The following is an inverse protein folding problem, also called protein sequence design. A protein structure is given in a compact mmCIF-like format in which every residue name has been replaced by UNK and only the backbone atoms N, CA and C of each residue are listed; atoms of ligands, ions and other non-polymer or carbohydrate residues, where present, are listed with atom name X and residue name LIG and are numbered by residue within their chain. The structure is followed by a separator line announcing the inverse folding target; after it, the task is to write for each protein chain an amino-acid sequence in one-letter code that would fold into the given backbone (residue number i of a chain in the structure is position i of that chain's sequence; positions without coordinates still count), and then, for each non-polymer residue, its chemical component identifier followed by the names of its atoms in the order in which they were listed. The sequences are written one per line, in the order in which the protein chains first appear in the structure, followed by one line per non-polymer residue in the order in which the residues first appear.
data_IF_343782249571
#
_entry.id   IF_343782249571
#
_cell.length_a   1.000
_cell.length_b   1.000
_cell.length_c   1.000
_cell.angle_alpha   90.00
_cell.angle_beta   90.00
_cell.angle_gamma   90.00
#
_symmetry.space_group_name_H-M   'P 1'
#
loop_
_entity.id
_entity.type
_entity.pdbx_description
1 polymer ?
#
# COMPACT_ATOMS: atom_id res chain seq x y z
N UNK A 1 -64.43 5.87 45.10
CA UNK A 1 -64.02 4.97 43.70
C UNK A 1 -62.69 5.95 44.09
N UNK A 2 -61.33 5.26 43.95
CA UNK A 2 -59.60 5.39 43.78
C UNK A 2 -59.15 5.28 42.57
N UNK A 3 -58.71 6.17 42.24
CA UNK A 3 -58.25 6.59 40.50
C UNK A 3 -56.56 5.76 40.58
N UNK A 4 -56.11 4.69 40.30
CA UNK A 4 -54.67 4.46 40.35
C UNK A 4 -54.38 4.51 38.77
N UNK A 5 -53.50 5.66 38.83
CA UNK A 5 -52.68 6.27 38.01
C UNK A 5 -51.32 5.37 37.41
N UNK A 6 -51.09 4.50 36.55
CA UNK A 6 -50.39 3.91 35.90
C UNK A 6 -49.07 4.61 35.53
N UNK A 7 -47.99 4.72 36.19
CA UNK A 7 -47.06 5.43 35.64
C UNK A 7 -46.38 4.33 34.72
N UNK A 8 -46.39 5.03 33.43
CA UNK A 8 -45.34 4.11 32.04
C UNK A 8 -44.64 4.56 31.76
N UNK A 9 -43.37 4.94 32.69
CA UNK A 9 -42.33 5.70 32.21
C UNK A 9 -40.72 4.91 32.36
N UNK A 10 -40.90 3.92 32.80
CA UNK A 10 -40.33 2.79 33.09
C UNK A 10 -40.10 1.53 31.77
N UNK A 11 -40.66 1.51 30.66
CA UNK A 11 -40.41 0.79 29.60
C UNK A 11 -39.94 1.33 27.98
N UNK A 12 -39.38 2.18 28.33
CA UNK A 12 -38.77 2.67 27.18
C UNK A 12 -37.06 2.60 27.05
N UNK A 13 -36.33 2.37 28.37
CA UNK A 13 -35.03 2.70 28.81
C UNK A 13 -34.61 0.98 28.90
N UNK A 14 -35.46 -0.29 28.43
CA UNK A 14 -35.32 -1.23 28.72
C UNK A 14 -34.77 -2.08 27.20
N UNK A 15 -35.16 -1.19 26.04
CA UNK A 15 -34.72 -1.84 25.09
C UNK A 15 -33.40 -1.79 24.19
N UNK A 16 -33.32 0.30 24.36
CA UNK A 16 -32.17 0.64 23.95
C UNK A 16 -30.63 -0.20 24.56
N UNK A 17 -30.50 -0.92 25.44
CA UNK A 17 -29.17 -1.57 25.92
C UNK A 17 -28.97 -2.97 25.31
N UNK A 18 -29.75 -3.61 25.03
CA UNK A 18 -29.43 -4.83 24.15
C UNK A 18 -29.09 -5.07 22.72
N UNK A 19 -28.92 -4.30 21.96
CA UNK A 19 -28.91 -4.07 20.74
C UNK A 19 -27.10 -3.68 20.35
N UNK A 20 -26.16 -3.87 21.78
CA UNK A 20 -24.98 -3.05 21.50
C UNK A 20 -24.20 -4.63 21.95
N UNK A 21 -24.20 -5.46 22.53
CA UNK A 21 -23.91 -6.40 22.53
C UNK A 21 -23.46 -7.50 21.85
N UNK A 22 -23.23 -7.49 20.64
CA UNK A 22 -22.56 -8.49 19.43
C UNK A 22 -22.03 -8.19 18.54
N UNK A 23 -21.47 -7.05 18.06
CA UNK A 23 -21.07 -6.56 16.59
C UNK A 23 -19.01 -7.70 17.21
N UNK A 24 -19.50 -8.30 16.81
CA UNK A 24 -18.00 -9.55 16.62
C UNK A 24 -17.05 -8.64 15.35
N UNK A 25 -16.50 -7.62 16.08
CA UNK A 25 -15.37 -6.92 15.41
C UNK A 25 -14.86 -8.05 14.76
N UNK A 26 -15.37 -8.12 13.54
CA UNK A 26 -14.68 -9.46 12.76
C UNK A 26 -12.92 -8.31 12.41
N UNK A 27 -11.93 -8.92 13.31
CA UNK A 27 -10.61 -8.30 13.25
C UNK A 27 -10.16 -8.56 11.42
N UNK A 28 -10.17 -7.64 10.81
CA UNK A 28 -10.00 -7.88 9.57
C UNK A 28 -8.27 -8.30 9.63
N UNK A 29 -8.08 -8.88 9.08
CA UNK A 29 -6.09 -9.67 9.00
C UNK A 29 -4.99 -8.81 8.23
N UNK A 30 -4.36 -8.20 8.27
CA UNK A 30 -3.55 -7.57 8.02
C UNK A 30 -3.38 -8.00 6.28
N UNK A 31 -3.31 -7.34 5.29
CA UNK A 31 -2.97 -7.67 4.38
C UNK A 31 -1.35 -7.65 3.83
N UNK A 32 -0.70 -9.02 3.88
CA UNK A 32 0.64 -8.91 3.08
C UNK A 32 0.93 -8.91 2.06
N UNK A 33 1.96 -7.51 1.88
CA UNK A 33 1.69 -7.83 0.12
C UNK A 33 3.73 -7.89 -0.01
N UNK A 34 4.63 -8.84 -0.39
CA UNK A 34 5.62 -9.13 -0.76
C UNK A 34 6.02 -7.89 -1.76
N UNK A 35 6.87 -7.72 -2.20
CA UNK A 35 7.55 -6.41 -3.13
C UNK A 35 8.94 -7.22 -3.78
N UNK A 36 8.79 -6.90 -5.45
CA UNK A 36 9.74 -6.92 -6.30
C UNK A 36 10.07 -5.96 -7.06
N UNK A 37 11.43 -5.09 -6.49
CA UNK A 37 12.07 -3.93 -7.46
C UNK A 37 13.03 -4.90 -8.19
N UNK A 38 12.70 -3.73 -9.82
CA UNK A 38 13.56 -4.22 -10.90
C UNK A 38 14.38 -3.26 -10.94
N UNK A 39 15.49 -4.05 -11.63
CA UNK A 39 16.57 -2.95 -12.07
C UNK A 39 17.32 -4.36 -13.08
N UNK A 40 17.02 -3.67 -14.23
CA UNK A 40 17.82 -4.44 -15.31
C UNK A 40 17.05 -6.36 -15.82
N UNK A 41 15.97 -6.23 -15.46
CA UNK A 41 14.98 -7.21 -15.02
C UNK A 41 15.19 -8.56 -14.40
N UNK A 42 15.80 -8.17 -12.90
CA UNK A 42 16.19 -8.73 -11.82
C UNK A 42 15.59 -8.38 -10.62
N UNK A 43 15.10 -8.83 -9.30
CA UNK A 43 14.79 -8.83 -8.27
C UNK A 43 15.66 -8.15 -7.52
N UNK A 44 15.83 -6.80 -7.01
CA UNK A 44 16.47 -6.37 -6.08
C UNK A 44 16.34 -5.07 -5.31
N UNK A 45 17.34 -4.82 -4.61
CA UNK A 45 16.73 -4.36 -3.05
C UNK A 45 17.64 -3.35 -3.02
N UNK A 46 17.41 -1.92 -2.55
CA UNK A 46 17.89 -0.76 -2.42
C UNK A 46 18.24 -0.03 -1.08
N UNK A 47 18.53 0.37 -0.28
CA UNK A 47 18.54 1.25 1.24
C UNK A 47 18.10 2.35 0.86
N UNK A 48 17.06 3.07 0.88
CA UNK A 48 16.44 4.49 1.11
C UNK A 48 16.39 5.25 -0.48
N UNK A 49 16.46 4.36 -1.10
CA UNK A 49 16.37 3.99 -2.36
C UNK A 49 17.33 4.96 -3.33
N UNK A 50 18.59 4.22 -2.73
CA UNK A 50 20.51 4.79 -3.29
C UNK A 50 20.65 3.44 -4.74
N UNK A 51 21.07 3.74 -5.76
CA UNK A 51 20.58 2.53 -6.48
C UNK A 51 22.72 2.00 -5.96
N UNK A 52 23.44 2.82 -5.47
CA UNK A 52 24.93 2.41 -5.36
C UNK A 52 24.69 1.43 -4.08
N UNK A 53 23.30 1.25 -3.31
CA UNK A 53 23.34 0.31 -2.54
C UNK A 53 22.55 -0.86 -2.85
N UNK A 54 22.37 -1.39 -4.64
CA UNK A 54 22.07 -2.33 -4.69
C UNK A 54 22.58 -3.79 -4.90
N UNK A 55 21.38 -4.29 -4.29
CA UNK A 55 21.95 -5.65 -3.99
C UNK A 55 20.84 -6.52 -4.81
N UNK A 56 21.54 -7.38 -5.76
CA UNK A 56 20.32 -8.36 -6.21
C UNK A 56 20.44 -9.50 -5.07
N UNK A 57 18.89 -10.38 -5.26
CA UNK A 57 18.53 -11.24 -4.41
C UNK A 57 18.00 -12.17 -5.39
N UNK A 58 17.72 -11.74 -6.59
CA UNK A 58 16.93 -13.23 -7.74
C UNK A 58 16.99 -12.05 -8.74
N UNK A 59 17.73 -13.83 -9.71
CA UNK A 59 17.87 -12.83 -11.05
C UNK A 59 16.63 -13.24 -11.91
N UNK A 60 15.87 -14.05 -11.84
CA UNK A 60 14.22 -14.42 -11.95
C UNK A 60 13.41 -14.10 -11.51
N UNK A 61 12.91 -13.09 -11.99
CA UNK A 61 11.64 -12.52 -11.02
C UNK A 61 10.34 -12.78 -11.24
N UNK A 62 10.15 -14.27 -11.79
CA UNK A 62 8.89 -15.02 -12.23
C UNK A 62 9.29 -16.22 -11.21
N UNK A 63 10.07 -16.47 -11.15
CA UNK A 63 10.38 -17.84 -10.02
C UNK A 63 10.16 -17.18 -8.69
N UNK A 64 10.25 -15.94 -8.61
CA UNK A 64 10.21 -15.16 -7.04
C UNK A 64 9.12 -15.03 -7.18
N UNK A 65 8.08 -14.74 -7.75
CA UNK A 65 6.98 -14.85 -7.96
C UNK A 65 5.96 -15.68 -7.02
N UNK A 66 6.16 -17.14 -8.53
CA UNK A 66 5.94 -17.89 -7.94
C UNK A 66 5.93 -18.85 -6.35
N UNK A 67 7.31 -18.35 -5.80
CA UNK A 67 7.46 -18.56 -4.63
C UNK A 67 6.56 -18.12 -3.77
N UNK A 68 6.17 -16.63 -3.70
CA UNK A 68 5.09 -15.85 -3.36
C UNK A 68 3.94 -16.57 -3.12
N UNK A 69 3.77 -17.08 -4.34
CA UNK A 69 2.26 -17.69 -4.55
C UNK A 69 2.19 -18.93 -3.78
N UNK A 70 3.31 -19.77 -3.73
CA UNK A 70 3.53 -20.74 -3.36
C UNK A 70 3.36 -20.88 -1.43
N UNK A 71 3.67 -19.78 -1.20
CA UNK A 71 3.24 -19.19 -0.02
C UNK A 71 2.33 -19.02 0.61
N UNK A 72 1.61 -18.62 -0.35
CA UNK A 72 -0.26 -18.42 -0.06
C UNK A 72 -0.21 -17.26 0.01
N UNK A 73 0.67 -15.92 -0.32
CA UNK A 73 0.28 -14.76 -0.80
C UNK A 73 -0.87 -14.77 -2.04
N UNK A 74 -1.27 -13.58 -1.73
CA UNK A 74 -2.78 -13.41 -2.32
C UNK A 74 -2.03 -11.98 -3.81
N UNK A 75 -1.61 -10.99 -3.12
CA UNK A 75 -1.03 -9.68 -3.81
C UNK A 75 0.43 -9.87 -3.78
N UNK A 76 1.33 -9.10 -4.89
CA UNK A 76 2.47 -8.82 -5.57
C UNK A 76 2.68 -7.44 -5.67
N UNK A 77 3.31 -6.70 -4.62
CA UNK A 77 3.68 -4.78 -5.19
C UNK A 77 5.18 -5.17 -6.36
N UNK A 78 5.23 -4.56 -7.67
CA UNK A 78 6.40 -4.95 -8.27
C UNK A 78 6.54 -2.71 -8.74
N UNK A 79 7.86 -3.05 -8.71
CA UNK A 79 8.42 -1.65 -8.75
C UNK A 79 9.46 -1.42 -9.78
N UNK A 80 9.34 -0.83 -10.99
CA UNK A 80 10.10 -0.68 -11.68
C UNK A 80 11.15 0.41 -11.66
N UNK A 81 12.13 0.43 -10.96
CA UNK A 81 13.30 1.22 -10.82
C UNK A 81 13.71 1.56 -12.02
N UNK A 82 14.15 1.34 -13.09
CA UNK A 82 14.84 1.46 -14.35
C UNK A 82 13.55 2.18 -14.63
N UNK A 83 12.37 1.86 -14.87
CA UNK A 83 11.13 3.07 -15.02
C UNK A 83 10.99 3.98 -14.27
N UNK A 84 11.30 4.23 -12.74
CA UNK A 84 11.38 4.85 -12.01
C UNK A 84 12.59 6.54 -12.75
N UNK A 85 13.72 5.99 -12.96
CA UNK A 85 14.62 6.96 -13.29
C UNK A 85 14.30 7.49 -14.76
N UNK A 86 14.21 6.85 -16.15
CA UNK A 86 13.80 7.06 -17.08
C UNK A 86 12.47 7.67 -17.28
N UNK A 87 11.68 7.76 -16.40
CA UNK A 87 10.17 8.30 -16.49
C UNK A 87 9.30 7.93 -17.74
N UNK A 88 9.13 6.68 -17.97
CA UNK A 88 8.69 5.48 -18.82
C UNK A 88 8.49 4.34 -18.18
N UNK A 89 7.90 2.92 -18.45
CA UNK A 89 7.99 1.63 -17.80
C UNK A 89 9.20 1.49 -18.83
N UNK A 90 9.81 0.94 -18.60
CA UNK A 90 10.93 0.00 -18.72
C UNK A 90 11.16 -1.40 -19.24
N UNK A 91 10.18 -2.01 -17.46
CA UNK A 91 9.93 -3.77 -17.05
C UNK A 91 8.69 -4.56 -17.90
N UNK A 92 8.22 -3.52 -18.69
CA UNK A 92 6.62 -4.16 -18.79
C UNK A 92 6.83 -5.67 -19.34
N UNK A 93 7.90 -5.47 -20.20
CA UNK A 93 7.74 -7.66 -20.37
C UNK A 93 8.14 -8.64 -19.36
N UNK A 94 9.04 -7.98 -17.88
CA UNK A 94 8.83 -8.89 -16.45
C UNK A 94 7.50 -8.85 -16.24
N UNK A 95 6.55 -7.38 -16.07
CA UNK A 95 5.55 -7.77 -15.50
C UNK A 95 4.48 -8.17 -16.22
N UNK A 96 4.47 -8.88 -17.23
CA UNK A 96 3.84 -9.42 -18.52
C UNK A 96 4.31 -10.84 -18.22
N UNK A 97 5.26 -11.36 -17.70
CA UNK A 97 5.86 -12.72 -17.84
C UNK A 97 5.23 -13.24 -16.19
N UNK A 98 5.44 -12.47 -15.20
CA UNK A 98 5.27 -12.64 -13.82
C UNK A 98 3.19 -12.73 -13.53
N UNK A 99 2.61 -11.98 -14.26
CA UNK A 99 1.42 -11.70 -14.39
C UNK A 99 1.01 -12.92 -15.10
N UNK A 100 1.32 -14.01 -16.18
CA UNK A 100 1.35 -14.54 -16.72
C UNK A 100 1.24 -16.01 -16.41
N UNK A 101 2.39 -16.26 -15.66
CA UNK A 101 3.06 -17.21 -14.85
C UNK A 101 2.10 -17.49 -12.87
N UNK A 102 1.67 -16.39 -12.66
CA UNK A 102 0.71 -16.51 -11.37
C UNK A 102 -0.44 -15.58 -11.41
N UNK A 103 -0.99 -16.31 -10.61
CA UNK A 103 -2.54 -15.79 -10.06
C UNK A 103 -2.60 -14.36 -9.05
N UNK A 104 -1.48 -14.20 -9.07
CA UNK A 104 -1.39 -12.72 -8.33
C UNK A 104 -2.21 -11.23 -8.49
N UNK A 105 -2.92 -10.95 -7.70
CA UNK A 105 -3.06 -9.61 -8.21
C UNK A 105 -2.66 -8.57 -8.01
N UNK A 106 -1.35 -8.46 -9.28
CA UNK A 106 0.06 -7.17 -9.11
C UNK A 106 -0.53 -5.96 -9.15
N UNK A 107 -0.14 -5.41 -8.20
CA UNK A 107 0.21 -3.46 -8.46
C UNK A 107 1.71 -3.46 -8.90
N UNK A 108 1.65 -2.20 -10.00
CA UNK A 108 3.25 -1.75 -10.89
C UNK A 108 2.94 -0.50 -10.54
N UNK A 109 4.10 -0.06 -9.81
CA UNK A 109 4.60 1.24 -9.83
C UNK A 109 6.14 1.65 -10.64
N UNK A 110 6.75 2.73 -10.32
CA UNK A 110 7.69 2.99 -11.33
C UNK A 110 7.58 3.22 -12.69
N UNK A 111 7.76 4.93 -12.90
CA UNK A 111 7.81 5.27 -14.43
C UNK A 111 6.89 5.33 -15.25
N UNK A 112 5.78 5.64 -14.03
CA UNK A 112 4.07 5.77 -14.68
C UNK A 112 4.02 7.68 -15.09
N UNK A 113 4.05 8.12 -15.98
CA UNK A 113 3.93 9.59 -16.39
C UNK A 113 2.91 10.12 -17.54
N UNK A 114 2.00 8.80 -18.09
CA UNK A 114 1.46 9.34 -19.07
C UNK A 114 0.16 8.34 -18.86
N UNK A 115 -1.06 8.76 -19.65
CA UNK A 115 -1.60 7.99 -19.96
C UNK A 115 -1.48 6.29 -20.92
N UNK A 116 -0.91 6.75 -21.38
CA UNK A 116 0.06 5.46 -22.22
C UNK A 116 1.08 4.45 -21.66
N UNK A 117 1.60 4.82 -20.42
CA UNK A 117 2.30 4.16 -19.78
C UNK A 117 0.71 3.27 -18.53
N UNK A 118 0.13 3.65 -18.20
CA UNK A 118 -0.63 3.00 -17.44
C UNK A 118 -1.23 1.94 -18.23
N UNK A 119 -1.90 1.96 -19.71
CA UNK A 119 -2.39 1.29 -20.23
C UNK A 119 -1.17 0.38 -20.28
N UNK A 120 -0.40 0.31 -20.82
CA UNK A 120 0.64 -0.51 -20.97
C UNK A 120 0.98 -1.75 -19.50
N UNK A 121 0.87 -0.86 -18.52
CA UNK A 121 1.02 -1.54 -17.53
C UNK A 121 -0.22 -2.24 -17.37
N UNK A 122 -1.18 -2.20 -18.05
CA UNK A 122 -2.83 -2.73 -17.70
C UNK A 122 -2.26 -3.97 -18.82
N UNK A 123 -2.19 -3.67 -20.05
CA UNK A 123 -2.26 -4.50 -21.19
C UNK A 123 -1.01 -5.84 -20.59
N UNK A 124 0.15 -5.41 -20.10
CA UNK A 124 0.61 -6.23 -19.56
C UNK A 124 0.41 -7.01 -18.50
N UNK A 125 -0.50 -7.00 -17.40
CA UNK A 125 -1.72 -7.55 -16.96
C UNK A 125 -1.67 -7.12 -15.35
N UNK A 126 -1.11 -5.55 -14.88
CA UNK A 126 -1.35 -5.40 -14.05
C UNK A 126 -2.66 -4.95 -13.30
N UNK A 127 -3.12 -5.58 -12.03
CA UNK A 127 -4.48 -5.22 -11.97
C UNK A 127 -4.80 -3.52 -11.15
N UNK A 128 -3.94 -3.36 -10.58
CA UNK A 128 -3.53 -1.77 -10.51
C UNK A 128 -2.22 -1.18 -10.41
N UNK A 129 -2.63 0.11 -10.54
CA UNK A 129 -0.87 0.86 -10.97
C UNK A 129 -0.70 1.99 -9.45
N UNK A 130 0.40 2.17 -9.17
CA UNK A 130 0.64 3.30 -8.14
C UNK A 130 1.21 4.54 -8.83
N UNK A 131 1.15 5.41 -9.05
CA UNK A 131 1.33 6.98 -8.85
C UNK A 131 1.48 7.55 -7.96
N UNK A 132 2.89 8.16 -8.30
CA UNK A 132 3.47 8.94 -7.11
C UNK A 132 3.74 10.23 -7.81
N UNK A 133 4.98 10.88 -8.26
CA UNK A 133 5.40 12.06 -8.48
C UNK A 133 4.32 12.41 -9.26
N UNK A 134 3.39 12.30 -10.43
CA UNK A 134 2.52 12.21 -11.46
C UNK A 134 1.29 13.53 -10.36
N UNK A 135 0.84 12.98 -9.34
CA UNK A 135 -0.12 13.27 -8.41
C UNK A 135 0.39 14.26 -7.56
N UNK A 136 1.54 14.79 -7.58
CA UNK A 136 2.61 16.23 -7.16
C UNK A 136 2.29 17.15 -7.71
N UNK A 137 2.93 16.91 -9.07
CA UNK A 137 3.50 17.74 -10.38
C UNK A 137 2.70 18.40 -11.62
N UNK A 138 1.37 17.12 -11.66
CA UNK A 138 0.16 16.93 -12.79
C UNK A 138 -1.07 16.52 -11.82
N UNK A 139 -1.77 17.21 -10.70
CA UNK A 139 -2.84 16.58 -10.29
C UNK A 139 -4.06 16.89 -10.85
N UNK A 140 -4.60 17.30 -11.75
CA UNK A 140 -5.17 16.99 -12.51
C UNK A 140 -5.33 16.19 -13.29
N UNK A 141 -4.03 15.78 -13.96
CA UNK A 141 -4.44 14.54 -14.86
C UNK A 141 -4.23 13.42 -14.15
N UNK A 142 -3.72 13.66 -12.46
CA UNK A 142 -3.93 12.14 -12.05
C UNK A 142 -5.88 11.85 -11.60
N UNK A 143 -6.35 13.29 -11.48
CA UNK A 143 -7.78 13.08 -11.12
C UNK A 143 -8.25 13.01 -12.38
N UNK A 144 -8.13 13.22 -13.63
CA UNK A 144 -8.69 12.49 -14.80
C UNK A 144 -8.43 11.33 -15.15
N UNK A 145 -7.14 10.25 -14.67
CA UNK A 145 -7.09 8.99 -14.45
C UNK A 145 -7.61 8.45 -13.42
N UNK A 146 -7.89 8.76 -12.21
CA UNK A 146 -9.14 8.63 -11.10
C UNK A 146 -10.31 8.02 -12.11
N UNK A 147 -10.98 9.19 -12.80
CA UNK A 147 -12.56 8.95 -13.83
C UNK A 147 -12.29 8.43 -14.93
N UNK A 148 -11.25 7.65 -15.32
CA UNK A 148 -10.83 7.16 -16.92
C UNK A 148 -10.94 5.86 -16.22
N UNK A 149 -9.71 5.39 -15.63
CA UNK A 149 -9.63 4.06 -14.87
C UNK A 149 -10.51 3.19 -13.71
N UNK A 150 -10.62 4.08 -13.34
CA UNK A 150 -11.31 3.99 -11.90
C UNK A 150 -10.33 4.00 -10.38
N UNK A 151 -11.32 4.30 -9.46
CA UNK A 151 -10.54 4.66 -8.37
C UNK A 151 -9.94 3.22 -7.62
N UNK A 152 -10.41 2.14 -7.54
CA UNK A 152 -10.07 0.64 -7.22
C UNK A 152 -8.87 0.50 -8.49
N UNK A 153 -8.35 0.73 -9.03
CA UNK A 153 -7.31 0.82 -9.96
C UNK A 153 -6.29 1.30 -9.99
N UNK A 154 -5.81 2.50 -9.65
CA UNK A 154 -5.25 3.78 -8.98
C UNK A 154 -4.72 3.49 -7.49
N UNK A 155 -3.49 3.58 -7.23
CA UNK A 155 -2.45 3.77 -5.69
C UNK A 155 -2.25 5.30 -5.57
N UNK A 156 -2.49 5.57 -5.05
CA UNK A 156 -1.79 6.84 -4.97
C UNK A 156 -0.53 6.91 -4.00
N UNK A 157 0.81 7.11 -4.71
CA UNK A 157 1.55 7.11 -3.82
C UNK A 157 2.31 7.68 -3.20
N UNK A 158 2.06 7.74 -1.79
CA UNK A 158 2.88 8.83 -0.81
C UNK A 158 3.99 8.58 -0.07
N UNK A 159 5.05 8.53 -0.63
CA UNK A 159 6.13 8.87 -0.32
C UNK A 159 6.95 9.82 0.59
N UNK A 160 6.85 9.77 1.79
CA UNK A 160 6.83 10.67 2.85
C UNK A 160 8.34 11.02 3.50
N UNK A 161 9.16 12.25 3.43
CA UNK A 161 10.16 12.28 4.08
C UNK A 161 9.80 13.55 5.66
N UNK A 162 10.21 13.61 6.85
CA UNK A 162 9.82 14.88 7.19
C UNK A 162 8.33 15.62 7.30
N UNK A 163 7.18 14.44 6.86
CA UNK A 163 5.82 15.11 6.81
C UNK A 163 5.63 15.59 5.40
N UNK A 164 6.84 16.02 4.79
CA UNK A 164 5.99 15.99 3.34
C UNK A 164 6.23 15.31 2.26
N UNK A 165 5.62 15.31 0.79
CA UNK A 165 5.58 14.29 -0.02
C UNK A 165 6.93 14.62 -0.98
N UNK A 166 7.63 13.49 -1.08
CA UNK A 166 8.75 13.47 -1.66
C UNK A 166 8.39 12.94 -2.90
N UNK A 167 9.21 13.35 -4.18
CA UNK A 167 8.97 13.38 -5.77
C UNK A 167 10.68 12.52 -6.10
N UNK A 168 9.95 12.46 -7.38
CA UNK A 168 11.00 11.64 -8.74
C UNK A 168 12.45 10.19 -8.09
N UNK A 169 11.70 9.34 -7.30
CA UNK A 169 12.55 8.61 -6.85
C UNK A 169 13.22 9.05 -5.93
N UNK A 170 12.80 9.61 -5.14
CA UNK A 170 12.90 10.46 -3.12
C UNK A 170 14.36 11.27 -2.97
N UNK A 171 14.56 11.71 -4.70
CA UNK A 171 15.58 12.92 -4.59
C UNK A 171 15.58 14.31 -4.61
N UNK A 172 14.22 14.57 -4.45
CA UNK A 172 13.40 15.94 -3.78
C UNK A 172 12.42 15.64 -3.15
N UNK A 173 11.80 16.64 -2.21
CA UNK A 173 11.04 16.17 -1.34
C UNK A 173 10.05 18.18 -2.03
N UNK A 174 8.57 17.70 -2.02
CA UNK A 174 8.09 18.92 -2.47
C UNK A 174 7.65 19.94 -1.31
N UNK A 175 6.67 20.59 -1.74
CA UNK A 175 6.13 21.89 -0.63
C UNK A 175 5.16 20.94 -0.10
N UNK A 176 4.51 19.95 -0.60
CA UNK A 176 2.88 19.48 0.02
C UNK A 176 3.43 18.63 1.52
N UNK A 177 2.52 18.59 2.18
CA UNK A 177 2.15 18.28 3.44
C UNK A 177 1.21 17.55 2.99
N UNK A 178 1.76 16.33 3.96
CA UNK A 178 0.91 14.50 3.86
C UNK A 178 -0.05 14.42 3.81
N UNK A 179 -1.12 15.24 4.94
CA UNK A 179 -2.50 15.22 5.15
C UNK A 179 -3.26 16.01 3.86
N UNK A 180 -2.86 17.18 3.85
CA UNK A 180 -3.35 18.08 2.68
C UNK A 180 -3.51 16.75 1.44
N UNK A 181 -2.23 16.76 1.16
CA UNK A 181 -2.01 16.39 0.24
C UNK A 181 -3.43 15.09 -0.17
N UNK A 182 -3.39 14.10 0.24
CA UNK A 182 -4.40 12.94 0.88
C UNK A 182 -5.36 13.74 0.70
N UNK A 183 -5.43 14.56 1.53
CA UNK A 183 -7.16 15.28 1.09
C UNK A 183 -7.73 15.61 -0.07
N UNK A 184 -7.41 16.22 -0.82
CA UNK A 184 -7.20 16.41 -2.48
C UNK A 184 -7.63 14.76 -3.12
N UNK A 185 -7.16 14.07 -2.68
CA UNK A 185 -7.33 12.70 -3.39
C UNK A 185 -8.51 12.15 -3.01
N UNK A 186 -8.69 11.97 -1.69
CA UNK A 186 -9.72 11.29 -1.28
C UNK A 186 -10.97 11.84 -1.35
N UNK A 187 -11.18 13.28 -1.85
CA UNK A 187 -12.35 14.25 -1.62
C UNK A 187 -12.47 14.29 -3.48
N UNK A 188 -11.40 13.10 -3.94
CA UNK A 188 -11.93 13.01 -5.92
C UNK A 188 -11.84 11.41 -5.79
N UNK A 189 -12.08 10.44 -4.53
CA UNK A 189 -12.30 9.50 -4.63
C UNK A 189 -11.46 8.40 -4.66
N UNK A 190 -10.44 8.49 -4.39
CA UNK A 190 -9.29 7.70 -4.43
C UNK A 190 -9.30 6.81 -2.91
N UNK A 191 -9.51 5.07 -2.98
CA UNK A 191 -9.58 4.46 -2.10
C UNK A 191 -8.33 4.16 -1.08
N UNK A 192 -7.17 3.75 -2.27
CA UNK A 192 -5.86 2.82 -2.16
C UNK A 192 -4.71 3.88 -1.88
N UNK A 193 -4.27 4.29 -0.53
CA UNK A 193 -2.76 4.99 -0.33
C UNK A 193 -1.86 3.92 -0.39
N UNK A 194 -0.68 4.31 -0.35
CA UNK A 194 0.51 3.43 -0.73
C UNK A 194 1.31 4.38 0.23
N UNK A 195 1.50 4.75 1.19
CA UNK A 195 2.81 5.61 2.30
C UNK A 195 3.76 4.75 2.70
N UNK A 196 4.93 5.10 2.08
CA UNK A 196 6.32 5.07 2.16
C UNK A 196 6.89 5.80 3.13
N UNK A 197 7.45 5.92 4.38
CA UNK A 197 8.27 6.74 5.56
C UNK A 197 9.75 5.99 4.96
N UNK A 198 9.91 7.07 3.84
CA UNK A 198 11.42 7.23 3.48
C UNK A 198 13.00 7.01 4.62
N UNK A 199 12.38 6.99 5.90
CA UNK A 199 13.46 7.45 6.56
C UNK A 199 13.76 6.12 7.34
N UNK A 200 13.23 4.92 7.18
CA UNK A 200 12.63 3.90 7.44
C UNK A 200 12.77 2.82 6.22
N UNK A 201 13.03 3.31 5.47
CA UNK A 201 12.76 2.25 4.09
C UNK A 201 14.25 1.66 4.05
N UNK A 202 14.27 0.26 4.05
CA UNK A 202 15.40 -0.64 3.61
C UNK A 202 16.36 -0.60 4.82
N UNK A 203 15.77 0.00 6.05
CA UNK A 203 16.40 -0.03 7.58
C UNK A 203 16.36 -0.96 8.41
N UNK A 204 15.05 -2.02 8.25
CA UNK A 204 14.73 -2.57 9.37
C UNK A 204 15.16 -2.29 10.73
N UNK A 205 14.69 -1.06 10.97
CA UNK A 205 14.33 -0.05 12.08
C UNK A 205 12.84 -0.12 12.48
N UNK A 206 12.16 -1.01 11.88
CA UNK A 206 10.39 -0.96 12.67
C UNK A 206 9.81 -0.48 11.67
N UNK A 207 8.35 -0.43 11.43
CA UNK A 207 7.51 0.62 10.37
C UNK A 207 7.23 1.81 11.21
N UNK A 208 6.53 2.54 10.50
CA UNK A 208 6.28 4.24 10.95
C UNK A 208 5.16 4.14 11.86
N UNK A 209 4.55 3.18 12.45
CA UNK A 209 3.24 3.01 13.06
C UNK A 209 2.72 4.43 13.61
N UNK A 210 3.05 5.01 14.35
CA UNK A 210 2.37 6.44 14.67
C UNK A 210 2.19 7.64 13.36
N UNK A 211 2.66 7.48 12.40
CA UNK A 211 2.02 7.76 11.14
C UNK A 211 0.99 7.61 10.90
N UNK A 212 0.83 6.03 10.61
CA UNK A 212 -0.17 5.41 9.77
C UNK A 212 -0.99 5.46 10.87
N UNK A 213 -0.99 5.49 11.48
CA UNK A 213 -2.51 5.77 13.08
C UNK A 213 -2.98 6.81 12.89
N UNK A 214 -1.82 8.19 12.70
CA UNK A 214 -2.71 9.64 12.07
C UNK A 214 -3.26 9.84 11.21
N UNK A 215 -2.49 9.15 10.01
CA UNK A 215 -3.34 8.84 8.81
C UNK A 215 -4.93 8.39 8.69
N UNK A 216 -4.73 6.79 9.09
CA UNK A 216 -6.01 6.04 9.68
C UNK A 216 -7.22 6.69 10.26
N UNK A 217 -6.60 7.94 11.64
CA UNK A 217 -7.63 8.62 12.46
C UNK A 217 -7.95 10.01 11.48
N UNK A 218 -7.35 10.35 10.79
CA UNK A 218 -7.33 11.31 9.84
C UNK A 218 -8.77 11.00 8.42
N UNK A 219 -8.19 9.63 8.17
CA UNK A 219 -9.14 9.17 7.04
C UNK A 219 -9.47 7.58 7.17
N UNK A 220 -10.23 7.62 8.22
CA UNK A 220 -10.67 5.89 8.30
C UNK A 220 -11.26 4.78 7.42
N UNK A 221 -11.81 5.67 6.00
CA UNK A 221 -12.23 5.06 4.58
C UNK A 221 -10.98 4.80 3.96
N UNK A 222 -9.91 4.82 4.05
CA UNK A 222 -8.81 4.78 3.10
C UNK A 222 -8.25 3.33 3.23
N UNK A 223 -8.01 3.32 2.30
CA UNK A 223 -6.87 1.51 2.73
C UNK A 223 -5.59 1.95 2.41
N UNK A 224 -5.23 2.32 3.42
CA UNK A 224 -3.85 2.08 3.37
C UNK A 224 -2.73 1.12 3.73
N UNK A 225 -1.66 1.47 2.75
CA UNK A 225 -0.68 0.43 2.57
C UNK A 225 0.68 0.99 2.82
N UNK A 226 0.52 0.20 4.15
CA UNK A 226 1.93 0.73 5.04
C UNK A 226 3.27 0.34 4.03
N UNK A 227 4.41 1.05 4.04
CA UNK A 227 5.57 0.82 3.72
C UNK A 227 7.03 1.53 4.48
N UNK A 228 8.06 0.44 4.20
CA UNK A 228 9.41 1.45 5.13
C UNK A 228 9.55 0.54 6.42
N UNK A 229 10.90 -0.25 6.24
CA UNK A 229 10.86 -0.28 7.95
C UNK A 229 10.43 -1.77 8.24
N UNK A 230 10.20 -2.25 8.38
CA UNK A 230 9.28 -3.66 8.12
C UNK A 230 10.93 -4.83 8.98
N UNK A 231 10.73 -5.32 9.86
CA UNK A 231 12.03 -5.96 10.58
C UNK A 231 11.86 -7.13 10.96
N UNK A 232 10.65 -7.46 11.44
CA UNK A 232 10.33 -9.00 11.94
C UNK A 232 8.78 -9.19 11.60
N UNK A 233 8.43 -10.37 12.12
CA UNK A 233 7.13 -10.60 12.11
C UNK A 233 6.62 -9.81 13.22
N UNK A 234 6.54 -9.20 14.29
CA UNK A 234 6.43 -8.73 15.27
C UNK A 234 6.03 -7.41 14.98
N UNK A 235 6.50 -6.69 13.92
CA UNK A 235 6.33 -5.42 13.08
C UNK A 235 5.23 -5.62 12.30
N UNK A 236 4.64 -6.55 11.94
CA UNK A 236 3.86 -6.77 11.01
C UNK A 236 2.24 -6.99 12.02
N UNK A 237 3.01 -7.57 13.05
CA UNK A 237 1.33 -7.59 14.38
C UNK A 237 1.10 -6.65 14.70
N UNK A 238 2.59 -5.96 15.40
CA UNK A 238 2.21 -3.96 15.62
C UNK A 238 1.14 -3.54 14.77
N UNK A 239 1.90 -3.44 13.68
CA UNK A 239 0.79 -2.68 12.50
C UNK A 239 -0.96 -3.45 12.23
N UNK A 240 -0.77 -4.67 12.31
CA UNK A 240 -2.43 -4.97 12.52
C UNK A 240 -3.52 -4.70 13.65
N UNK A 241 -2.29 -4.56 14.95
CA UNK A 241 -2.85 -4.15 16.36
C UNK A 241 -3.40 -3.08 16.38
N UNK A 242 -2.34 -2.10 15.69
CA UNK A 242 -2.66 -0.34 15.11
C UNK A 242 -3.79 -0.52 14.33
N UNK A 243 -4.18 -1.01 13.45
CA UNK A 243 -5.91 -1.35 12.64
C UNK A 243 -5.52 -0.82 11.38
N UNK A 244 -4.12 -1.59 10.67
CA UNK A 244 -3.39 -0.86 9.46
C UNK A 244 -4.18 -2.06 8.62
N UNK A 245 -4.62 -1.79 7.57
CA UNK A 245 -5.30 -2.90 6.27
C UNK A 245 -4.50 -3.80 5.69
N UNK A 246 -2.56 -2.90 5.50
CA UNK A 246 -2.17 -3.90 4.49
C UNK A 246 -0.48 -3.03 4.93
N UNK A 247 0.08 -4.11 4.51
CA UNK A 247 1.66 -3.56 4.56
C UNK A 247 2.58 -4.48 3.69
N UNK A 248 2.88 -3.32 3.14
CA UNK A 248 4.12 -4.10 1.95
C UNK A 248 5.57 -4.67 2.86
N UNK A 249 6.05 -5.41 2.56
CA UNK A 249 7.50 -5.95 2.90
C UNK A 249 8.55 -6.63 1.53
N UNK A 250 9.54 -6.37 1.94
CA UNK A 250 10.58 -6.67 0.99
C UNK A 250 12.09 -7.10 1.36
N UNK A 251 12.47 -6.45 1.73
CA UNK A 251 14.18 -6.74 2.37
C UNK A 251 14.03 -7.55 3.52
N UNK A 252 13.26 -7.16 4.67
CA UNK A 252 12.96 -7.92 5.89
C UNK A 252 12.72 -10.08 5.50
N UNK A 253 12.16 -9.87 4.20
CA UNK A 253 12.08 -11.24 3.82
C UNK A 253 12.98 -11.79 2.96
N UNK A 254 13.55 -10.91 1.96
CA UNK A 254 15.23 -11.81 1.76
C UNK A 254 16.59 -11.89 2.36
N UNK A 255 16.39 -11.49 3.25
CA UNK A 255 17.15 -11.33 4.55
C UNK A 255 16.62 -12.49 5.48
N UNK A 256 16.04 -13.45 5.66
CA UNK A 256 15.62 -14.18 6.50
C UNK A 256 14.44 -13.90 7.59
N UNK A 257 14.11 -12.79 7.99
CA UNK A 257 13.96 -12.03 8.91
C UNK A 257 12.08 -12.08 9.05
N UNK A 258 11.36 -12.38 8.49
CA UNK A 258 10.14 -12.32 8.17
C UNK A 258 9.88 -13.95 8.15
N UNK A 259 9.21 -14.76 9.06
CA UNK A 259 8.96 -15.98 8.94
C UNK A 259 7.13 -16.18 8.46
N UNK A 260 7.24 -16.86 6.93
CA UNK A 260 5.80 -16.82 6.79
C UNK A 260 4.63 -17.61 7.26
N UNK A 261 5.32 -18.69 7.78
CA UNK A 261 4.30 -19.84 9.21
C UNK A 261 3.87 -18.77 10.02
N UNK A 262 2.34 -19.11 9.83
CA UNK A 262 1.35 -17.90 11.12
C UNK A 262 1.28 -17.02 10.87
N UNK A 263 1.52 -16.28 9.29
CA UNK A 263 1.32 -14.86 8.91
C UNK A 263 0.20 -15.25 8.46
N UNK A 264 0.47 -16.29 7.06
CA UNK A 264 -1.08 -16.72 6.06
C UNK A 264 -1.59 -17.90 6.83
N UNK A 265 -2.82 -17.25 6.94
CA UNK A 265 -3.74 -18.56 7.05
C UNK A 265 -4.63 -19.52 5.44
#
# INVERSE_FOLDING_TARGET
MKNRHYDNSNLYFSFFTFHLRNYKVIRQMIELIPAIDLIDGKCVRLTKGDYDSKKIYNEDPVAQAKEFEALGFKRLHIVDLDGAKSKHIVNDAVLRAVTSATSLTVDFGGGIKTEEDIRKAFDAGASMVTVGSVAVTRPELCIDWLKTFGAERIILGADVRNGKISINGWKEDSSEDLLPFLKTYIDHGIKNVFCTEISKDGTLAGPAIELYKQLMAAYPEMHLIASGGVSCNEDIKALEAAGIPAVVFGKAYYEGKIKVEGLIC
#
